data_IF_171996413373
#
_entry.id   IF_171996413373
#
_cell.length_a   1.000
_cell.length_b   1.000
_cell.length_c   1.000
_cell.angle_alpha   90.00
_cell.angle_beta   90.00
_cell.angle_gamma   90.00
#
_symmetry.space_group_name_H-M   'P 1'
#
loop_
_entity.id
_entity.type
_entity.pdbx_description
1 polymer ?
#
# COMPACT_ATOMS: atom_id res chain seq x y z
N UNK A 1 -11.46 10.77 12.48
CA UNK A 1 -10.34 9.79 11.79
C UNK A 1 -9.42 10.55 12.09
N UNK A 2 -8.33 9.60 12.35
CA UNK A 2 -6.78 10.06 13.11
C UNK A 2 -5.62 9.49 12.04
N UNK A 3 -5.07 10.42 11.50
CA UNK A 3 -3.29 9.96 10.85
C UNK A 3 -2.37 10.65 11.10
N UNK A 4 -1.36 10.02 11.06
CA UNK A 4 -0.32 10.55 11.72
C UNK A 4 0.59 11.05 10.62
N UNK A 5 -0.10 10.31 9.14
CA UNK A 5 1.14 10.20 8.13
C UNK A 5 0.75 11.65 7.36
N UNK A 6 1.49 12.84 6.92
CA UNK A 6 0.94 13.66 6.16
C UNK A 6 1.48 13.72 4.66
N UNK A 7 1.66 12.51 4.18
CA UNK A 7 2.36 12.32 2.99
C UNK A 7 2.22 11.04 2.84
N UNK A 8 2.79 10.52 1.37
CA UNK A 8 2.99 9.01 0.82
C UNK A 8 1.60 8.38 0.56
N UNK A 9 1.49 6.98 0.57
CA UNK A 9 0.83 6.00 0.69
C UNK A 9 -0.39 6.04 1.69
N UNK A 10 -0.31 6.24 2.79
CA UNK A 10 -1.20 6.24 4.01
C UNK A 10 -2.00 7.34 4.08
N UNK A 11 -0.93 8.59 3.84
CA UNK A 11 -1.96 10.12 3.40
C UNK A 11 -3.26 9.85 2.11
N UNK A 12 -2.54 9.49 1.04
CA UNK A 12 -3.30 9.07 0.08
C UNK A 12 -4.89 8.33 0.37
N UNK A 13 -4.38 7.24 0.96
CA UNK A 13 -5.10 6.13 1.22
C UNK A 13 -6.50 7.06 2.40
N UNK A 14 -6.37 8.02 3.48
CA UNK A 14 -6.85 8.33 4.55
C UNK A 14 -8.25 9.61 3.50
N UNK A 15 -7.26 10.23 2.49
CA UNK A 15 -7.53 11.57 1.31
C UNK A 15 -8.80 10.88 1.17
N UNK A 16 -8.56 9.89 0.35
CA UNK A 16 -9.64 9.15 -0.82
C UNK A 16 -10.47 8.29 0.26
N UNK A 17 -10.33 7.84 1.42
CA UNK A 17 -11.49 7.46 2.40
C UNK A 17 -11.98 8.34 2.71
N UNK A 18 -11.78 9.05 3.63
CA UNK A 18 -12.52 10.35 4.01
C UNK A 18 -13.27 10.80 2.75
N UNK A 19 -13.11 11.02 1.30
CA UNK A 19 -13.82 11.65 0.70
C UNK A 19 -15.01 10.65 0.15
N UNK A 20 -14.54 9.14 0.14
CA UNK A 20 -15.39 8.56 -0.06
C UNK A 20 -16.55 8.29 1.14
N UNK A 21 -16.46 8.33 2.20
CA UNK A 21 -17.55 8.47 3.44
C UNK A 21 -18.30 9.42 3.34
N UNK A 22 -17.42 10.99 3.03
CA UNK A 22 -18.53 12.03 2.97
C UNK A 22 -19.57 11.96 1.66
N UNK A 23 -18.87 11.25 0.22
CA UNK A 23 -19.78 11.16 -1.11
C UNK A 23 -21.34 10.37 -0.08
N UNK A 24 -21.34 9.19 0.82
CA UNK A 24 -22.27 8.61 1.71
C UNK A 24 -22.68 8.83 2.51
N UNK A 25 -22.65 10.30 2.96
CA UNK A 25 -23.47 11.20 3.54
C UNK A 25 -22.70 10.92 5.13
N UNK A 26 -21.92 11.01 5.71
CA UNK A 26 -20.95 10.82 6.49
C UNK A 26 -20.34 12.30 7.08
N UNK A 27 -20.28 12.52 7.87
CA UNK A 27 -19.82 13.91 8.23
C UNK A 27 -18.26 13.23 8.96
N UNK A 28 -17.28 13.65 8.45
CA UNK A 28 -15.44 13.64 8.72
C UNK A 28 -15.27 14.65 9.26
N UNK A 29 -14.11 14.58 10.08
CA UNK A 29 -13.11 15.26 10.57
C UNK A 29 -11.73 14.25 10.75
N UNK A 30 -10.72 14.90 9.76
CA UNK A 30 -9.62 14.69 10.17
C UNK A 30 -8.18 15.18 11.36
N UNK A 31 -8.05 14.64 12.24
CA UNK A 31 -7.13 14.74 13.05
C UNK A 31 -5.82 14.32 12.81
N UNK A 32 -4.97 15.53 12.99
CA UNK A 32 -3.26 15.10 11.81
C UNK A 32 -2.69 16.36 12.75
N UNK A 33 -1.16 16.03 12.10
CA UNK A 33 -0.06 17.07 12.17
C UNK A 33 -0.15 18.30 11.06
N UNK A 34 0.76 19.69 11.02
CA UNK A 34 0.76 20.57 10.63
C UNK A 34 1.17 20.32 9.10
N UNK A 35 1.92 18.92 8.59
CA UNK A 35 2.67 19.45 7.72
C UNK A 35 1.00 18.84 6.64
N UNK A 36 0.06 18.26 7.41
CA UNK A 36 -1.24 18.07 6.21
C UNK A 36 -1.07 18.79 5.20
N UNK A 37 -1.08 18.42 3.84
CA UNK A 37 -1.70 19.08 2.44
C UNK A 37 -3.11 20.17 2.25
N UNK A 38 -2.77 21.51 2.49
CA UNK A 38 -3.88 22.47 2.02
C UNK A 38 -4.91 22.40 0.77
N UNK A 39 -5.51 21.36 0.79
CA UNK A 39 -6.74 21.19 -0.40
C UNK A 39 -7.80 21.40 0.00
N UNK A 40 -8.88 21.64 -0.93
CA UNK A 40 -10.49 21.67 -0.70
C UNK A 40 -10.74 20.49 -0.49
N UNK A 41 -11.47 19.99 0.45
CA UNK A 41 -11.86 18.81 1.02
C UNK A 41 -13.40 19.08 1.46
N UNK A 42 -14.38 18.14 1.09
CA UNK A 42 -15.63 17.94 1.80
C UNK A 42 -15.40 17.49 3.13
N UNK A 43 -14.68 17.70 4.26
CA UNK A 43 -14.06 17.00 5.10
C UNK A 43 -13.65 18.13 6.27
N UNK A 44 -13.60 18.06 7.41
CA UNK A 44 -12.87 18.94 8.40
C UNK A 44 -11.65 18.72 8.44
N UNK A 45 -10.70 19.23 8.54
CA UNK A 45 -9.23 19.24 8.76
C UNK A 45 -8.64 20.01 10.12
N UNK A 46 -8.44 19.09 11.52
CA UNK A 46 -7.88 19.68 12.63
C UNK A 46 -5.90 19.30 12.80
N UNK A 47 -5.31 20.23 12.86
CA UNK A 47 -3.86 19.70 12.57
C UNK A 47 -3.82 20.20 14.34
N UNK A 48 -3.94 19.20 14.74
CA UNK A 48 -3.84 19.28 16.10
C UNK A 48 -2.48 18.13 16.90
N UNK A 49 -1.70 17.87 15.58
CA UNK A 49 -0.70 16.56 16.80
C UNK A 49 0.66 17.61 16.04
N UNK A 50 1.71 17.11 16.68
CA UNK A 50 2.91 17.40 16.47
C UNK A 50 3.51 16.59 15.37
N UNK A 51 4.17 16.73 14.67
CA UNK A 51 5.25 15.99 14.00
C UNK A 51 6.14 15.28 14.64
N UNK A 52 6.56 13.66 13.99
CA UNK A 52 7.61 13.59 14.72
C UNK A 52 8.96 13.76 13.45
N UNK A 53 9.77 14.33 14.04
CA UNK A 53 11.14 14.78 13.63
C UNK A 53 11.73 13.68 13.58
N UNK A 54 12.51 13.72 12.26
CA UNK A 54 13.33 12.81 12.22
C UNK A 54 14.91 13.27 12.76
N UNK A 55 15.43 12.06 13.39
CA UNK A 55 16.67 12.34 14.28
C UNK A 55 17.87 13.28 13.73
N UNK A 56 17.41 14.49 14.34
CA UNK A 56 18.46 15.68 13.91
C UNK A 56 20.37 15.24 14.08
N UNK A 57 21.34 15.46 13.22
CA UNK A 57 22.62 14.98 13.43
C UNK A 57 23.30 15.13 14.50
N UNK A 58 22.57 16.34 15.42
CA UNK A 58 23.30 16.87 16.55
C UNK A 58 22.44 16.18 17.67
N UNK A 59 21.39 15.40 17.48
CA UNK A 59 21.02 14.98 18.84
C UNK A 59 21.70 13.25 19.67
N UNK A 60 21.61 13.11 20.34
CA UNK A 60 22.16 12.17 21.16
C UNK A 60 20.43 11.23 21.04
N UNK A 61 20.81 9.92 20.99
CA UNK A 61 19.79 9.13 20.94
C UNK A 61 18.84 9.18 22.14
N UNK A 62 19.12 9.72 23.11
CA UNK A 62 18.52 10.18 24.51
C UNK A 62 17.53 11.15 24.36
N UNK A 63 18.01 12.12 23.76
CA UNK A 63 17.50 13.54 23.47
C UNK A 63 16.36 13.58 22.33
N UNK A 64 16.79 12.53 21.25
CA UNK A 64 15.75 12.21 20.28
C UNK A 64 14.52 11.26 20.93
N UNK A 65 15.03 10.28 21.62
CA UNK A 65 13.71 9.46 22.55
C UNK A 65 12.51 10.10 23.70
N UNK A 66 13.42 11.17 24.31
CA UNK A 66 12.86 11.67 25.19
C UNK A 66 11.83 13.12 24.16
N UNK A 67 12.52 13.40 23.12
CA UNK A 67 11.55 14.58 22.55
C UNK A 67 10.10 13.36 21.65
N UNK A 68 10.36 12.38 21.15
CA UNK A 68 9.43 11.41 20.44
C UNK A 68 8.46 10.87 21.70
N UNK A 69 9.19 10.67 22.81
CA UNK A 69 7.95 10.33 23.91
C UNK A 69 6.99 11.06 24.38
N UNK A 70 7.67 12.64 24.64
CA UNK A 70 7.19 13.68 24.82
C UNK A 70 6.36 14.09 23.92
N UNK A 71 6.47 14.23 22.51
CA UNK A 71 5.08 14.32 21.40
C UNK A 71 3.86 13.40 21.41
N UNK A 72 4.74 12.33 21.20
CA UNK A 72 3.49 10.76 21.66
C UNK A 72 2.34 11.14 22.84
N UNK A 73 3.12 11.70 23.97
CA UNK A 73 2.12 11.69 25.11
C UNK A 73 1.10 12.91 24.96
N UNK A 74 1.78 13.79 24.06
CA UNK A 74 1.37 15.52 23.98
C UNK A 74 -0.68 15.06 23.13
N UNK A 75 0.55 14.34 22.14
CA UNK A 75 -0.34 14.03 20.52
C UNK A 75 -1.68 12.76 20.85
N UNK A 76 -1.54 11.80 22.29
CA UNK A 76 -2.08 11.08 22.38
C UNK A 76 -3.22 11.29 23.80
N UNK A 77 -3.11 12.76 24.58
CA UNK A 77 -3.52 13.97 25.45
C UNK A 77 -4.65 14.38 24.48
N UNK A 78 -3.88 15.39 23.27
CA UNK A 78 -4.95 16.19 22.82
C UNK A 78 -5.90 15.17 21.74
N UNK A 79 -5.29 14.32 21.40
CA UNK A 79 -6.33 13.26 20.78
C UNK A 79 -7.46 13.03 21.37
N UNK A 80 -7.32 12.16 22.72
CA UNK A 80 -8.42 11.62 23.15
C UNK A 80 -9.20 13.07 23.50
N UNK A 81 -8.84 14.35 24.31
CA UNK A 81 -9.47 15.29 24.81
C UNK A 81 -10.39 15.79 23.98
N UNK A 82 -9.83 15.96 22.35
CA UNK A 82 -10.55 16.39 20.96
C UNK A 82 -12.05 15.59 20.48
N UNK A 83 -11.54 14.12 20.82
CA UNK A 83 -12.09 13.15 20.52
C UNK A 83 -13.08 12.81 21.52
N UNK A 84 -13.59 12.96 22.75
CA UNK A 84 -14.38 12.99 23.59
C UNK A 84 -15.39 14.78 23.35
N UNK A 85 -14.37 15.46 23.49
CA UNK A 85 -15.19 16.80 23.62
C UNK A 85 -16.11 17.34 22.36
N UNK A 86 -16.06 16.69 21.12
CA UNK A 86 -16.21 16.99 19.65
C UNK A 86 -17.40 15.98 19.94
N UNK A 87 -17.63 14.87 20.68
CA UNK A 87 -18.90 13.98 20.71
C UNK A 87 -19.32 13.27 19.03
N UNK A 88 -17.90 12.38 18.72
CA UNK A 88 -18.10 11.64 17.61
C UNK A 88 -18.70 10.09 18.27
N UNK A 89 -19.38 9.68 17.14
CA UNK A 89 -20.10 8.63 17.07
C UNK A 89 -18.83 7.72 17.00
N UNK A 90 -17.63 7.50 16.43
CA UNK A 90 -16.24 6.56 16.31
C UNK A 90 -15.46 7.22 16.12
N UNK A 91 -14.39 6.71 16.42
CA UNK A 91 -13.24 7.36 15.85
C UNK A 91 -12.23 6.07 15.78
N UNK A 92 -11.77 6.50 13.90
CA UNK A 92 -10.64 5.21 12.81
C UNK A 92 -9.23 5.92 12.97
N UNK A 93 -8.75 5.37 13.64
CA UNK A 93 -7.19 5.10 13.43
C UNK A 93 -6.88 4.44 12.35
N UNK A 94 -5.76 5.34 11.29
CA UNK A 94 -4.82 4.81 10.51
C UNK A 94 -3.42 3.96 10.94
N UNK A 95 -3.08 3.02 12.19
CA UNK A 95 -2.51 2.47 12.58
C UNK A 95 -2.09 2.93 13.94
N UNK A 96 -1.04 2.55 14.70
CA UNK A 96 -0.54 2.48 16.02
C UNK A 96 0.69 2.93 16.05
N UNK A 97 0.81 4.55 16.89
CA UNK A 97 2.47 5.16 16.42
C UNK A 97 2.78 4.74 17.27
N UNK A 98 2.68 4.88 19.09
CA UNK A 98 3.71 4.71 19.71
C UNK A 98 2.84 3.48 20.70
N UNK A 99 3.12 1.81 20.02
CA UNK A 99 2.07 0.87 21.28
C UNK A 99 2.25 0.93 22.44
N UNK A 100 3.64 1.66 23.27
CA UNK A 100 3.51 1.46 24.92
C UNK A 100 2.79 2.49 25.55
N UNK A 101 2.50 3.55 24.46
CA UNK A 101 1.44 4.90 24.92
C UNK A 101 0.38 4.56 24.70
N UNK A 102 0.12 3.92 23.28
CA UNK A 102 -1.53 3.66 22.36
C UNK A 102 -2.28 2.71 23.25
N UNK A 103 -1.61 1.63 23.98
CA UNK A 103 -2.18 0.52 24.57
C UNK A 103 -3.25 1.44 25.81
N UNK A 104 -2.90 2.47 26.68
CA UNK A 104 -3.32 3.59 27.66
C UNK A 104 -4.17 3.89 26.99
N UNK A 105 -3.89 5.39 26.10
CA UNK A 105 -4.77 5.82 25.45
C UNK A 105 -6.11 5.53 24.87
N UNK A 106 -5.52 4.26 24.28
CA UNK A 106 -7.00 3.45 23.45
C UNK A 106 -7.97 3.22 24.51
N UNK A 107 -6.91 1.84 25.56
CA UNK A 107 -8.12 1.71 26.34
C UNK A 107 -8.95 3.24 27.07
N UNK A 108 -8.30 4.13 27.58
CA UNK A 108 -9.34 5.05 27.87
C UNK A 108 -10.09 5.59 26.65
N UNK A 109 -9.83 5.96 25.91
CA UNK A 109 -10.75 6.66 24.61
C UNK A 109 -12.25 5.34 24.47
N UNK A 110 -11.67 3.72 24.71
CA UNK A 110 -12.81 2.99 24.14
C UNK A 110 -14.15 2.94 25.32
N UNK A 111 -13.98 3.34 26.48
CA UNK A 111 -14.71 3.66 27.46
C UNK A 111 -15.35 4.79 27.30
N UNK A 112 -15.09 5.71 26.45
CA UNK A 112 -16.03 6.79 25.69
C UNK A 112 -16.83 6.51 24.38
N UNK A 113 -16.14 6.05 23.59
CA UNK A 113 -16.19 5.87 22.10
C UNK A 113 -15.76 4.66 21.64
N UNK A 114 -16.69 4.50 20.60
CA UNK A 114 -16.55 3.22 19.75
C UNK A 114 -14.63 3.50 18.92
N UNK A 115 -14.01 2.73 18.81
CA UNK A 115 -12.41 2.92 18.53
C UNK A 115 -12.58 1.72 17.23
N UNK A 116 -12.10 2.26 15.87
CA UNK A 116 -12.08 0.70 14.86
C UNK A 116 -10.55 1.46 14.49
N UNK A 117 -9.54 0.47 13.91
CA UNK A 117 -8.34 0.78 13.39
C UNK A 117 -7.99 0.25 12.53
N UNK A 118 -7.28 0.62 11.50
CA UNK A 118 -7.13 0.10 10.14
C UNK A 118 -5.11 -0.72 10.58
N UNK A 119 -5.31 -1.62 10.50
CA UNK A 119 -3.89 -2.24 10.32
C UNK A 119 -3.07 -2.54 8.77
N UNK A 120 -2.38 -1.40 8.13
CA UNK A 120 -1.97 -1.22 6.79
C UNK A 120 -0.50 -2.40 6.83
N UNK A 121 -0.08 -2.75 7.98
CA UNK A 121 1.01 -3.63 7.93
C UNK A 121 0.87 -4.84 9.04
N UNK A 122 0.39 -5.97 9.02
CA UNK A 122 0.40 -6.83 9.92
C UNK A 122 1.53 -7.46 10.45
N UNK A 123 2.80 -7.74 10.23
CA UNK A 123 3.98 -7.50 10.18
C UNK A 123 4.58 -6.47 10.56
N UNK A 124 4.69 -6.02 11.68
CA UNK A 124 5.57 -4.96 11.48
C UNK A 124 7.09 -4.90 11.09
N UNK A 125 7.91 -3.66 10.80
CA UNK A 125 9.16 -4.53 10.51
C UNK A 125 9.97 -3.92 12.07
N UNK A 126 9.27 -4.25 13.16
CA UNK A 126 9.97 -4.02 14.09
C UNK A 126 10.15 -5.16 15.26
N UNK A 127 10.34 -6.88 14.22
CA UNK A 127 10.32 -8.23 15.27
C UNK A 127 11.84 -8.01 15.69
N UNK A 128 12.63 -6.97 15.36
CA UNK A 128 14.21 -7.00 16.54
C UNK A 128 13.39 -6.94 17.62
N UNK A 129 12.80 -6.65 18.29
CA UNK A 129 12.24 -6.70 19.73
C UNK A 129 11.34 -7.10 20.62
N UNK A 130 11.28 -8.08 20.96
CA UNK A 130 10.21 -9.26 21.79
C UNK A 130 9.62 -8.14 22.54
N UNK A 131 10.16 -7.35 23.64
CA UNK A 131 9.27 -6.11 24.10
C UNK A 131 8.44 -5.39 23.85
N UNK A 132 8.53 -4.70 22.35
CA UNK A 132 7.43 -4.85 21.85
C UNK A 132 6.27 -5.12 21.13
N UNK A 133 6.80 -6.35 21.12
CA UNK A 133 5.86 -6.95 20.61
C UNK A 133 4.54 -7.55 20.93
N UNK A 134 4.16 -7.44 22.89
CA UNK A 134 3.66 -7.74 24.06
C UNK A 134 2.51 -6.57 23.47
N UNK A 135 3.28 -5.31 23.63
CA UNK A 135 3.23 -3.77 23.34
C UNK A 135 1.55 -3.50 22.67
N UNK A 136 2.34 -4.10 21.15
CA UNK A 136 1.55 -4.53 19.43
C UNK A 136 0.31 -4.88 20.17
N UNK A 137 0.89 -6.49 20.12
CA UNK A 137 -0.41 -7.17 20.92
C UNK A 137 -1.79 -6.41 21.39
N UNK A 138 -1.43 -5.89 22.73
CA UNK A 138 -1.96 -5.41 23.54
C UNK A 138 -3.17 -4.49 22.57
N UNK A 139 -2.23 -3.62 21.79
CA UNK A 139 -2.81 -2.17 21.19
C UNK A 139 -3.60 -2.85 20.07
N UNK A 140 -3.54 -3.74 19.29
CA UNK A 140 -4.23 -3.98 18.62
C UNK A 140 -5.69 -5.07 19.67
N UNK A 141 -5.83 -5.40 20.35
CA UNK A 141 -6.96 -5.90 21.58
C UNK A 141 -7.81 -4.66 21.82
N UNK A 142 -7.50 -4.13 21.88
CA UNK A 142 -8.08 -2.29 22.56
C UNK A 142 -9.17 -2.24 21.70
N UNK A 143 -9.26 -1.56 20.33
CA UNK A 143 -9.83 -1.38 19.52
C UNK A 143 -11.25 -2.09 18.87
N UNK A 144 -12.82 -1.94 19.02
CA UNK A 144 -13.83 -3.01 19.07
C UNK A 144 -13.57 -2.92 17.55
N UNK A 145 -13.35 -2.53 16.49
CA UNK A 145 -13.08 -3.35 15.04
C UNK A 145 -11.67 -3.18 14.56
N UNK A 146 -11.14 -4.09 14.00
CA UNK A 146 -10.21 -3.88 13.08
C UNK A 146 -10.04 -4.19 11.64
N UNK A 147 -9.91 -3.09 10.78
CA UNK A 147 -9.83 -3.24 9.17
C UNK A 147 -8.79 -3.63 9.03
N UNK A 148 -8.38 -4.60 7.89
CA UNK A 148 -7.32 -5.18 6.95
C UNK A 148 -7.68 -5.08 5.47
N UNK A 149 -6.73 -5.54 4.70
CA UNK A 149 -7.38 -5.43 3.40
C UNK A 149 -7.28 -6.30 2.50
N UNK A 150 -6.80 -7.78 3.32
CA UNK A 150 -6.82 -8.95 2.62
C UNK A 150 -6.97 -10.36 3.61
N UNK A 151 -7.42 -11.35 3.54
CA UNK A 151 -8.09 -12.32 3.54
C UNK A 151 -6.47 -13.11 4.95
N UNK A 152 -5.88 -13.22 4.14
CA UNK A 152 -4.38 -13.90 4.82
C UNK A 152 -3.72 -12.54 5.69
N UNK A 153 -4.41 -10.88 5.76
CA UNK A 153 -4.11 -10.12 6.96
C UNK A 153 -4.87 -10.57 7.69
N UNK A 154 -5.91 -11.06 7.55
CA UNK A 154 -7.27 -11.55 9.14
C UNK A 154 -6.29 -12.61 9.39
N UNK A 155 -5.96 -13.79 8.75
CA UNK A 155 -5.43 -14.69 9.38
C UNK A 155 -4.28 -14.73 10.11
N UNK A 156 -3.24 -13.69 9.40
CA UNK A 156 -2.30 -13.19 10.52
C UNK A 156 -2.45 -12.40 12.05
N UNK A 157 -3.19 -11.38 11.67
CA UNK A 157 -4.01 -11.23 13.13
C UNK A 157 -4.51 -12.02 13.93
N UNK A 158 -5.41 -12.65 13.74
CA UNK A 158 -5.87 -13.66 14.36
C UNK A 158 -4.94 -15.21 15.15
N UNK A 159 -3.67 -15.56 14.56
CA UNK A 159 -2.84 -16.85 14.69
C UNK A 159 -1.93 -15.98 15.08
N UNK A 160 -1.14 -14.62 15.14
CA UNK A 160 0.02 -14.57 15.40
C UNK A 160 -0.26 -13.36 16.93
N UNK A 161 -1.24 -12.38 16.41
CA UNK A 161 -1.69 -11.59 17.92
C UNK A 161 -3.09 -11.93 18.55
N UNK A 162 -3.37 -13.32 18.22
CA UNK A 162 -4.26 -14.02 18.74
C UNK A 162 -5.71 -12.69 18.88
N UNK A 163 -5.91 -12.10 17.83
CA UNK A 163 -6.92 -11.24 17.74
C UNK A 163 -8.28 -11.91 17.23
N UNK A 164 -9.62 -11.89 18.00
CA UNK A 164 -10.65 -12.26 17.49
C UNK A 164 -11.36 -12.32 16.06
N UNK A 165 -11.35 -13.44 14.98
CA UNK A 165 -12.00 -13.15 13.90
C UNK A 165 -13.04 -12.13 13.42
N UNK A 166 -14.18 -12.49 14.89
CA UNK A 166 -15.08 -11.71 14.74
C UNK A 166 -14.97 -10.15 14.61
N UNK A 167 -13.76 -10.00 14.93
CA UNK A 167 -13.57 -8.25 14.81
C UNK A 167 -12.79 -7.85 13.85
N UNK A 168 -12.36 -8.68 12.96
CA UNK A 168 -11.63 -8.10 11.93
C UNK A 168 -12.44 -8.16 10.79
N UNK A 169 -12.44 -7.30 9.91
CA UNK A 169 -13.38 -6.69 8.50
C UNK A 169 -11.70 -7.05 8.15
N UNK A 170 -12.43 -7.42 6.78
CA UNK A 170 -11.50 -7.58 5.15
C UNK A 170 -11.86 -6.39 4.72
N UNK A 171 -11.77 -5.01 4.24
CA UNK A 171 -12.43 -4.14 3.42
C UNK A 171 -10.37 -4.04 2.60
N UNK A 172 -11.11 -4.59 1.18
CA UNK A 172 -9.98 -3.68 0.25
C UNK A 172 -9.35 -2.58 0.36
N UNK A 173 -8.09 -2.08 -0.15
CA UNK A 173 -8.11 -1.13 -0.38
C UNK A 173 -8.42 -0.73 -1.38
N UNK A 174 -8.90 0.78 -1.62
CA UNK A 174 -9.54 1.63 -2.89
C UNK A 174 -8.23 1.93 -3.68
N UNK A 175 -8.63 1.73 -5.14
CA UNK A 175 -8.12 2.36 -6.33
C UNK A 175 -8.05 3.82 -6.74
N UNK A 176 -6.93 4.23 -6.83
CA UNK A 176 -7.24 5.98 -6.84
C UNK A 176 -7.70 5.95 -8.69
N UNK A 177 -8.38 6.36 -8.86
CA UNK A 177 -9.17 6.86 -9.88
C UNK A 177 -7.94 7.80 -11.25
N UNK A 178 -7.38 7.35 -12.11
CA UNK A 178 -6.76 8.72 -12.70
C UNK A 178 -7.76 9.41 -13.44
N UNK A 179 -6.88 10.51 -13.51
CA UNK A 179 -7.96 11.75 -14.17
C UNK A 179 -6.27 12.19 -15.53
N UNK A 180 -7.20 11.71 -16.32
CA UNK A 180 -6.81 12.20 -17.50
C UNK A 180 -5.49 11.43 -17.89
N UNK A 181 -5.28 10.09 -18.02
CA UNK A 181 -4.58 8.99 -18.18
C UNK A 181 -3.65 9.40 -19.41
N UNK A 182 -1.95 9.45 -19.71
CA UNK A 182 -1.83 9.53 -20.76
C UNK A 182 -2.04 8.57 -21.44
N UNK A 183 -2.10 8.52 -23.46
CA UNK A 183 -2.42 7.49 -24.09
C UNK A 183 -0.92 6.39 -24.22
N UNK A 184 -0.87 5.28 -24.88
CA UNK A 184 0.31 4.54 -24.87
C UNK A 184 1.26 5.07 -25.77
N UNK A 185 0.81 5.83 -27.00
CA UNK A 185 1.21 6.77 -28.14
C UNK A 185 2.36 7.81 -27.15
N UNK A 186 0.88 8.49 -26.73
CA UNK A 186 2.02 9.82 -25.61
C UNK A 186 2.74 9.54 -24.95
N UNK A 187 2.48 8.00 -23.98
CA UNK A 187 3.41 7.96 -22.74
C UNK A 187 4.68 7.14 -23.31
N UNK A 188 4.59 6.51 -24.79
CA UNK A 188 5.55 5.89 -25.13
C UNK A 188 6.98 6.95 -25.75
N UNK A 189 6.07 8.20 -26.41
CA UNK A 189 6.99 9.08 -27.26
C UNK A 189 7.24 9.36 -25.63
N UNK A 190 7.01 10.53 -24.84
CA UNK A 190 7.74 10.89 -23.31
C UNK A 190 8.19 10.31 -23.17
N UNK A 191 8.39 8.61 -23.14
CA UNK A 191 9.87 7.90 -22.29
C UNK A 191 10.77 8.15 -23.04
N UNK A 192 10.63 8.13 -24.29
CA UNK A 192 11.62 7.58 -25.15
C UNK A 192 11.54 6.04 -25.54
N UNK A 193 10.32 5.82 -25.74
CA UNK A 193 10.08 3.74 -25.99
C UNK A 193 9.76 3.75 -27.17
N UNK A 194 10.10 2.45 -27.88
CA UNK A 194 9.24 2.46 -29.24
C UNK A 194 8.24 1.98 -29.15
N UNK A 195 7.71 1.96 -30.19
CA UNK A 195 6.30 1.83 -30.30
C UNK A 195 6.45 0.24 -30.85
N UNK A 196 7.04 -0.17 -31.22
CA UNK A 196 7.08 -2.02 -32.17
C UNK A 196 7.18 -2.99 -31.39
N UNK A 197 7.35 -3.04 -29.94
CA UNK A 197 7.60 -3.90 -29.35
C UNK A 197 6.37 -3.69 -27.80
N UNK A 198 5.99 -4.86 -26.77
CA UNK A 198 5.96 -5.61 -25.91
C UNK A 198 6.85 -5.16 -24.78
N UNK A 199 6.84 -4.04 -23.87
CA UNK A 199 6.81 -3.29 -22.89
C UNK A 199 6.35 -3.51 -21.37
N UNK A 200 7.44 -4.43 -20.90
CA UNK A 200 6.97 -4.88 -19.18
C UNK A 200 7.89 -3.88 -18.35
N UNK A 201 7.43 -3.71 -17.20
CA UNK A 201 7.44 -2.58 -16.21
C UNK A 201 7.66 -3.19 -15.14
N UNK A 202 9.10 -3.00 -14.69
CA UNK A 202 9.29 -3.10 -13.00
C UNK A 202 9.52 -1.33 -12.77
N UNK A 203 8.65 -1.57 -11.83
CA UNK A 203 8.32 -0.23 -10.86
C UNK A 203 8.55 -0.09 -9.46
N UNK A 204 9.03 1.28 -9.43
CA UNK A 204 9.11 2.10 -7.68
C UNK A 204 10.70 1.21 -7.06
N UNK A 205 10.43 1.80 -6.01
CA UNK A 205 11.59 1.43 -5.40
C UNK A 205 12.96 0.61 -5.65
N UNK A 206 13.90 0.62 -5.97
CA UNK A 206 14.77 -0.27 -6.14
C UNK A 206 15.30 -0.89 -4.89
N UNK A 207 15.32 -2.38 -4.58
CA UNK A 207 15.45 -2.87 -3.46
C UNK A 207 16.05 -4.41 -3.53
N UNK A 208 16.78 -5.13 -2.59
CA UNK A 208 17.08 -6.80 -3.06
C UNK A 208 15.71 -7.21 -3.08
N UNK A 209 15.07 -6.78 -2.28
CA UNK A 209 13.95 -7.59 -1.65
C UNK A 209 12.63 -7.69 -2.44
N UNK A 210 12.95 -6.40 -4.07
CA UNK A 210 12.02 -6.50 -5.21
C UNK A 210 12.22 -7.40 -6.29
N UNK A 211 12.95 -8.59 -5.82
CA UNK A 211 13.56 -9.50 -6.76
C UNK A 211 13.83 -8.66 -8.44
N UNK A 212 14.47 -7.97 -8.92
CA UNK A 212 15.04 -7.24 -9.85
C UNK A 212 15.93 -8.34 -10.85
N UNK A 213 16.94 -8.59 -9.84
CA UNK A 213 18.09 -9.62 -10.23
C UNK A 213 17.03 -11.34 -10.82
N UNK A 214 16.10 -11.49 -10.03
CA UNK A 214 15.03 -12.54 -10.24
C UNK A 214 14.21 -12.30 -11.78
N UNK A 215 14.25 -11.06 -12.10
CA UNK A 215 13.37 -10.39 -13.18
C UNK A 215 14.53 -10.49 -14.67
N UNK A 216 15.68 -9.96 -14.01
CA UNK A 216 16.83 -9.90 -15.45
C UNK A 216 17.26 -11.43 -15.52
N UNK A 217 17.63 -12.41 -14.40
CA UNK A 217 17.60 -14.00 -14.93
C UNK A 217 16.44 -14.42 -16.08
N UNK A 218 15.39 -14.10 -15.44
CA UNK A 218 14.18 -14.51 -16.03
C UNK A 218 14.12 -13.61 -17.91
N UNK A 219 14.60 -12.33 -17.73
CA UNK A 219 14.41 -11.80 -18.83
C UNK A 219 15.38 -12.55 -19.72
N UNK A 220 16.73 -13.09 -19.46
CA UNK A 220 17.26 -13.93 -20.08
C UNK A 220 16.71 -15.16 -20.68
N UNK A 221 15.76 -15.75 -20.78
CA UNK A 221 14.93 -17.12 -21.07
C UNK A 221 13.99 -15.89 -21.72
N UNK A 222 12.99 -14.98 -21.38
CA UNK A 222 12.17 -14.68 -22.59
C UNK A 222 12.52 -14.28 -23.67
N UNK A 223 14.07 -13.40 -23.64
CA UNK A 223 14.39 -12.81 -24.70
C UNK A 223 14.93 -14.18 -25.88
N UNK A 224 15.16 -15.26 -25.62
CA UNK A 224 15.15 -16.20 -26.09
C UNK A 224 14.34 -16.84 -27.12
N UNK A 225 12.62 -16.21 -26.73
CA UNK A 225 11.56 -16.87 -27.11
C UNK A 225 10.62 -15.64 -28.12
N UNK A 226 10.68 -14.01 -27.40
CA UNK A 226 10.38 -13.19 -27.99
C UNK A 226 11.61 -11.96 -28.03
N UNK A 227 11.93 -11.37 -29.05
CA UNK A 227 13.16 -10.43 -29.58
C UNK A 227 12.29 -9.44 -29.27
N UNK A 228 10.97 -9.13 -29.53
CA UNK A 228 10.26 -7.81 -29.78
C UNK A 228 9.50 -7.59 -28.22
N UNK A 229 10.41 -7.63 -27.28
CA UNK A 229 10.45 -7.06 -25.91
C UNK A 229 10.96 -6.16 -25.43
N UNK A 230 10.83 -5.29 -24.65
CA UNK A 230 12.00 -4.37 -23.59
C UNK A 230 11.60 -4.01 -22.43
N UNK A 231 11.99 -4.29 -21.22
CA UNK A 231 11.88 -4.15 -19.70
C UNK A 231 12.78 -2.73 -19.58
N UNK A 232 11.75 -2.22 -19.11
CA UNK A 232 11.90 -1.13 -18.44
C UNK A 232 11.90 -0.90 -17.10
N UNK A 233 12.88 -0.65 -16.52
CA UNK A 233 13.23 -0.33 -14.87
C UNK A 233 13.11 1.19 -14.43
N UNK A 234 12.79 1.24 -13.70
CA UNK A 234 12.05 2.93 -13.23
C UNK A 234 11.57 2.92 -12.04
N UNK A 235 12.95 4.19 -11.23
CA UNK A 235 12.69 4.10 -9.57
C UNK A 235 13.88 4.32 -8.81
N UNK A 236 14.39 5.03 -8.03
CA UNK A 236 14.67 5.13 -7.00
C UNK A 236 15.32 4.24 -6.64
N UNK A 237 16.67 4.33 -6.26
CA UNK A 237 17.48 3.61 -5.19
C UNK A 237 17.39 4.43 -3.66
N UNK A 238 16.57 3.17 -2.40
CA UNK A 238 17.08 3.59 -1.69
C UNK A 238 17.79 2.80 -0.51
N UNK A 239 17.81 3.77 0.39
CA UNK A 239 19.30 3.42 1.36
C UNK A 239 20.90 3.94 0.19
N UNK A 240 21.60 2.78 1.18
CA UNK A 240 23.01 2.30 0.53
C UNK A 240 23.21 1.70 -0.59
N UNK A 241 21.76 1.23 -1.26
CA UNK A 241 22.07 -0.14 -2.55
C UNK A 241 22.68 1.28 -3.67
N UNK A 242 23.69 0.45 -4.10
CA UNK A 242 23.88 0.87 -5.61
C UNK A 242 22.91 -0.11 -7.02
N UNK A 243 23.43 0.07 -8.25
CA UNK A 243 22.66 -0.47 -9.31
C UNK A 243 23.58 -1.40 -10.19
N UNK A 244 24.84 -1.17 -9.56
CA UNK A 244 26.01 -1.70 -10.17
C UNK A 244 25.63 -3.32 -10.05
N UNK A 245 25.19 -4.07 -8.81
CA UNK A 245 24.91 -5.71 -9.22
C UNK A 245 24.04 -6.07 -10.47
N UNK A 246 22.88 -4.98 -10.82
CA UNK A 246 21.90 -5.10 -11.71
C UNK A 246 22.69 -4.87 -13.17
N UNK A 247 23.37 -3.72 -13.46
CA UNK A 247 23.68 -3.33 -14.49
C UNK A 247 25.15 -4.48 -14.69
N UNK A 248 26.15 -5.41 -14.03
CA UNK A 248 26.33 -6.63 -14.35
C UNK A 248 25.55 -7.87 -14.75
N UNK A 249 24.67 -8.00 -14.49
CA UNK A 249 23.38 -9.48 -14.70
C UNK A 249 23.04 -8.81 -16.26
N UNK A 250 23.04 -7.28 -16.21
CA UNK A 250 22.46 -6.96 -18.11
C UNK A 250 23.67 -7.32 -19.12
N UNK A 251 25.13 -6.93 -18.42
CA UNK A 251 26.23 -6.97 -19.60
C UNK A 251 26.55 -8.12 -19.40
N UNK A 252 26.76 -9.47 -18.04
CA UNK A 252 27.22 -10.70 -18.47
C UNK A 252 25.93 -11.27 -19.40
N UNK A 253 24.66 -11.13 -19.68
CA UNK A 253 23.54 -11.77 -20.18
C UNK A 253 23.08 -11.35 -21.55
N UNK A 254 23.42 -10.44 -22.07
CA UNK A 254 23.76 -9.42 -23.08
C UNK A 254 22.22 -8.86 -23.38
N UNK A 255 21.50 -8.66 -22.21
CA UNK A 255 20.44 -7.55 -22.22
C UNK A 255 20.33 -6.17 -22.32
N UNK A 256 21.53 -5.31 -22.76
CA UNK A 256 21.97 -4.11 -23.11
C UNK A 256 20.62 -3.30 -23.94
N UNK A 257 19.93 -4.47 -25.04
CA UNK A 257 19.47 -4.17 -26.12
C UNK A 257 17.68 -4.38 -25.68
N UNK A 258 17.60 -5.25 -24.49
CA UNK A 258 16.82 -5.40 -24.10
C UNK A 258 15.85 -4.97 -22.55
N UNK A 259 16.47 -4.13 -22.15
CA UNK A 259 16.61 -3.14 -20.34
C UNK A 259 16.90 -1.54 -21.28
N UNK A 260 16.04 -0.70 -20.91
CA UNK A 260 15.92 0.85 -20.40
C UNK A 260 15.41 1.03 -18.95
N UNK A 261 16.79 1.93 -18.44
CA UNK A 261 16.81 2.50 -17.31
C UNK A 261 16.37 3.83 -17.11
N UNK A 262 15.42 3.84 -15.36
CA UNK A 262 15.30 5.46 -15.34
C UNK A 262 14.96 5.49 -13.77
N UNK A 263 16.62 5.05 -13.27
CA UNK A 263 17.15 5.13 -12.23
C UNK A 263 17.12 6.37 -11.24
N UNK A 264 15.95 6.86 -11.09
CA UNK A 264 16.11 8.04 -10.60
C UNK A 264 15.07 8.15 -9.58
N UNK A 265 14.15 9.06 -8.94
CA UNK A 265 13.28 9.58 -8.42
C UNK A 265 11.90 9.58 -9.60
N UNK A 266 11.19 9.17 -9.04
CA UNK A 266 9.90 9.50 -10.51
C UNK A 266 9.33 10.33 -9.86
N UNK A 267 8.81 11.73 -10.04
CA UNK A 267 8.01 12.71 -9.30
C UNK A 267 6.11 11.99 -9.52
N UNK A 268 5.44 12.20 -8.77
CA UNK A 268 4.42 11.75 -8.81
C UNK A 268 3.32 12.12 -10.81
N UNK A 269 3.69 12.82 -10.99
CA UNK A 269 3.29 13.66 -12.64
C UNK A 269 4.27 12.74 -13.44
N UNK A 270 4.78 12.13 -13.18
CA UNK A 270 5.57 10.99 -14.31
C UNK A 270 5.49 9.79 -14.32
N UNK A 271 4.43 9.22 -13.27
CA UNK A 271 4.31 7.76 -12.54
C UNK A 271 3.46 7.48 -13.68
N UNK A 272 2.18 8.15 -13.96
CA UNK A 272 1.00 7.47 -14.91
C UNK A 272 1.85 6.97 -16.79
N UNK A 273 2.81 8.14 -16.91
CA UNK A 273 3.49 7.67 -18.23
C UNK A 273 4.13 6.44 -18.43
N UNK A 274 4.51 5.86 -17.60
CA UNK A 274 5.20 4.73 -17.33
C UNK A 274 4.30 3.73 -17.26
N UNK A 275 2.94 3.39 -16.38
CA UNK A 275 2.30 2.60 -16.68
C UNK A 275 1.38 2.39 -17.71
N UNK A 276 0.88 3.72 -18.31
CA UNK A 276 0.63 3.90 -19.49
C UNK A 276 1.41 3.05 -20.97
N UNK A 277 2.64 3.26 -20.57
CA UNK A 277 3.57 2.65 -21.85
C UNK A 277 3.58 1.57 -21.83
N UNK A 278 3.41 0.90 -20.51
CA UNK A 278 3.66 -0.92 -20.69
C UNK A 278 2.64 -1.70 -20.90
N UNK A 279 2.83 -2.76 -21.67
CA UNK A 279 1.71 -3.88 -21.32
C UNK A 279 2.16 -4.91 -20.57
N UNK A 280 2.75 -4.71 -19.53
CA UNK A 280 2.99 -5.79 -18.45
C UNK A 280 3.49 -5.08 -17.79
N UNK A 281 3.26 -5.57 -16.16
CA UNK A 281 3.79 -4.77 -14.77
C UNK A 281 4.10 -6.53 -13.66
N UNK A 282 5.22 -6.31 -13.72
CA UNK A 282 6.01 -7.32 -13.08
C UNK A 282 6.38 -6.84 -11.64
N UNK A 283 6.20 -7.79 -11.04
CA UNK A 283 6.33 -7.35 -9.57
C UNK A 283 7.11 -8.86 -8.80
N UNK A 284 8.15 -9.21 -9.00
CA UNK A 284 8.60 -10.31 -8.92
C UNK A 284 9.38 -10.16 -6.72
N UNK A 285 8.29 -9.81 -6.25
CA UNK A 285 9.33 -9.73 -4.94
C UNK A 285 9.48 -10.90 -4.28
N UNK A 286 10.39 -10.52 -3.24
CA UNK A 286 10.86 -11.80 -2.32
C UNK A 286 10.79 -11.43 -1.02
N UNK A 287 10.39 -10.22 -0.48
CA UNK A 287 9.33 -9.98 0.58
C UNK A 287 8.69 -8.88 0.57
N UNK A 288 7.50 -9.18 0.98
CA UNK A 288 6.51 -7.81 0.86
C UNK A 288 5.62 -7.97 1.96
N UNK A 289 5.07 -7.50 3.02
CA UNK A 289 4.50 -7.89 4.13
C UNK A 289 2.65 -6.51 3.92
N UNK A 290 3.12 -5.66 3.47
CA UNK A 290 2.33 -4.40 3.07
C UNK A 290 1.39 -4.77 1.82
N UNK A 291 0.33 -3.73 1.26
CA UNK A 291 -0.71 -3.78 0.28
C UNK A 291 0.36 -3.10 -0.78
N UNK A 292 0.79 -3.39 -2.00
CA UNK A 292 1.65 -2.80 -3.09
C UNK A 292 0.97 -1.56 -3.60
N UNK A 293 1.65 -0.69 -3.39
CA UNK A 293 0.85 0.76 -4.12
C UNK A 293 1.23 0.59 -5.88
N UNK A 294 2.08 -0.48 -6.12
CA UNK A 294 2.43 -0.35 -7.69
C UNK A 294 1.76 -1.50 -8.02
N UNK A 295 0.94 -2.51 -7.41
CA UNK A 295 0.16 -3.31 -7.67
C UNK A 295 -1.17 -2.46 -8.01
N UNK A 296 -1.31 -1.82 -7.17
CA UNK A 296 -2.50 -0.86 -7.05
C UNK A 296 -2.67 0.70 -7.85
N UNK A 297 -1.31 0.44 -8.31
CA UNK A 297 -1.51 1.47 -10.09
C UNK A 297 -1.54 0.42 -11.14
N UNK A 298 -0.88 -0.36 -11.38
CA UNK A 298 -1.33 -1.47 -12.28
C UNK A 298 -2.58 -1.55 -12.78
N UNK A 299 -3.44 -2.04 -11.25
CA UNK A 299 -4.82 -1.92 -11.50
C UNK A 299 -5.62 -0.73 -12.19
N UNK A 300 -5.16 0.36 -11.84
CA UNK A 300 -5.52 1.45 -11.72
C UNK A 300 -5.99 2.14 -13.68
N UNK A 301 -4.48 2.04 -14.51
CA UNK A 301 -4.27 1.95 -15.14
C UNK A 301 -4.93 0.33 -16.25
N UNK A 302 -5.15 -0.73 -15.79
CA UNK A 302 -5.85 -1.94 -16.19
C UNK A 302 -4.88 -2.67 -16.81
N UNK A 303 -3.41 -2.58 -16.39
CA UNK A 303 -2.33 -3.41 -16.90
C UNK A 303 -2.70 -4.97 -16.39
N UNK A 304 -2.07 -5.71 -16.91
CA UNK A 304 -2.20 -7.20 -16.78
C UNK A 304 -0.90 -7.14 -15.43
N UNK A 305 -1.04 -8.22 -14.88
CA UNK A 305 -0.02 -8.44 -14.11
C UNK A 305 0.89 -9.61 -13.97
N UNK A 306 2.10 -9.93 -13.25
CA UNK A 306 2.74 -10.90 -12.86
C UNK A 306 3.47 -10.73 -11.84
N UNK A 307 2.87 -11.71 -10.28
CA UNK A 307 3.76 -11.35 -8.83
C UNK A 307 3.88 -12.23 -8.46
N UNK A 308 4.79 -12.29 -7.61
CA UNK A 308 5.12 -13.08 -6.61
C UNK A 308 3.76 -13.54 -5.46
N UNK A 309 4.04 -14.55 -4.98
CA UNK A 309 2.73 -15.34 -3.92
C UNK A 309 3.32 -14.70 -2.84
N UNK A 310 3.04 -13.36 -2.74
CA UNK A 310 3.45 -13.38 -1.40
C UNK A 310 2.45 -12.13 -0.95
N UNK A 311 2.27 -11.96 0.57
CA UNK A 311 1.35 -10.69 1.04
C UNK A 311 -0.10 -10.83 0.39
N UNK A 312 -0.57 -9.33 0.12
CA UNK A 312 -1.62 -9.36 -0.50
C UNK A 312 -1.72 -9.69 -1.89
N UNK A 313 -0.34 -9.81 -3.04
CA UNK A 313 -0.37 -9.31 -3.99
C UNK A 313 -0.89 -10.99 -4.95
N UNK A 314 -0.78 -12.08 -4.43
CA UNK A 314 -0.70 -13.59 -4.51
C UNK A 314 -2.42 -13.53 -4.55
N UNK A 315 -3.15 -13.08 -3.48
CA UNK A 315 -4.85 -13.54 -3.11
C UNK A 315 -5.28 -12.52 -4.00
N UNK A 316 -4.81 -11.29 -4.43
CA UNK A 316 -5.58 -9.75 -4.86
C UNK A 316 -5.67 -10.72 -6.64
N UNK A 317 -4.98 -10.97 -7.11
CA UNK A 317 -4.49 -11.20 -8.15
C UNK A 317 -5.26 -12.39 -8.69
N UNK A 318 -5.17 -13.37 -8.69
CA UNK A 318 -5.67 -14.69 -8.50
C UNK A 318 -6.97 -14.82 -8.59
N UNK A 319 -7.82 -13.94 -7.04
CA UNK A 319 -9.10 -13.09 -6.55
C UNK A 319 -9.22 -12.82 -8.17
N UNK A 320 -8.77 -11.75 -8.68
CA UNK A 320 -9.42 -10.77 -9.81
C UNK A 320 -8.95 -11.29 -10.91
N UNK A 321 -8.33 -12.61 -11.27
CA UNK A 321 -7.76 -12.87 -12.35
C UNK A 321 -7.26 -12.40 -13.28
N UNK A 322 -6.67 -11.14 -13.00
CA UNK A 322 -6.19 -9.60 -14.10
C UNK A 322 -4.68 -10.09 -14.19
N UNK A 323 -3.92 -11.68 -13.59
CA UNK A 323 -2.43 -11.70 -14.04
C UNK A 323 -2.04 -13.54 -13.78
N UNK A 324 -1.00 -13.23 -13.41
CA UNK A 324 -0.56 -14.31 -13.14
C UNK A 324 0.61 -14.56 -12.12
N UNK A 325 0.69 -15.46 -10.76
CA UNK A 325 0.84 -15.52 -9.30
C UNK A 325 2.31 -16.84 -9.81
N UNK A 326 3.03 -16.29 -8.93
CA UNK A 326 4.84 -17.84 -9.26
C UNK A 326 4.95 -17.34 -8.27
N UNK A 327 5.18 -18.76 -7.19
CA UNK A 327 6.60 -18.29 -6.52
C UNK A 327 7.44 -17.58 -6.13
N UNK A 328 7.89 -17.20 -5.04
CA UNK A 328 9.30 -15.93 -4.59
C UNK A 328 10.16 -17.06 -5.64
N UNK A 329 11.24 -16.00 -5.92
CA UNK A 329 13.03 -16.72 -6.42
C UNK A 329 12.69 -17.71 -7.46
N UNK A 330 11.75 -17.98 -7.88
CA UNK A 330 11.66 -19.11 -9.37
C UNK A 330 11.84 -18.12 -10.93
N UNK A 331 13.14 -18.49 -11.43
CA UNK A 331 13.40 -17.77 -12.40
C UNK A 331 12.36 -18.44 -13.80
N UNK A 332 12.81 -19.52 -13.90
CA UNK A 332 11.76 -20.11 -15.06
C UNK A 332 10.20 -19.92 -14.81
N UNK A 333 9.90 -20.20 -13.94
CA UNK A 333 8.48 -19.92 -13.69
C UNK A 333 7.60 -18.98 -13.85
N UNK A 334 8.45 -17.56 -13.70
CA UNK A 334 8.38 -16.28 -13.52
C UNK A 334 8.56 -15.85 -15.22
N UNK A 335 10.22 -16.45 -15.67
CA UNK A 335 9.57 -16.09 -17.74
C UNK A 335 8.05 -17.17 -18.17
N UNK A 336 7.99 -18.18 -17.71
CA UNK A 336 7.17 -18.78 -18.12
C UNK A 336 5.02 -17.86 -18.07
N UNK A 337 5.51 -17.12 -16.91
CA UNK A 337 4.50 -16.43 -16.40
C UNK A 337 4.66 -15.13 -17.52
N UNK A 338 5.43 -14.64 -17.64
CA UNK A 338 5.92 -13.04 -18.19
C UNK A 338 5.16 -13.59 -19.76
N UNK A 339 5.59 -14.45 -20.52
CA UNK A 339 5.26 -14.92 -21.81
C UNK A 339 4.16 -15.05 -22.02
N UNK A 340 3.24 -16.20 -20.91
CA UNK A 340 2.27 -16.46 -21.07
C UNK A 340 1.00 -15.18 -20.85
N UNK A 341 1.55 -13.83 -19.77
CA UNK A 341 1.07 -12.44 -19.81
C UNK A 341 0.71 -11.89 -20.92
N UNK A 342 2.13 -11.88 -21.52
CA UNK A 342 2.39 -11.34 -22.76
C UNK A 342 0.99 -11.69 -24.11
N UNK A 343 0.94 -12.91 -24.21
CA UNK A 343 0.31 -13.68 -25.54
C UNK A 343 -1.25 -13.58 -25.11
N UNK A 344 -1.67 -13.44 -23.60
CA UNK A 344 -2.88 -13.44 -22.96
C UNK A 344 -3.23 -11.91 -22.98
N UNK A 345 -2.41 -11.22 -23.00
CA UNK A 345 -2.69 -9.46 -22.35
C UNK A 345 -4.30 -8.99 -22.71
N UNK A 346 -5.25 -9.40 -23.88
CA UNK A 346 -6.28 -8.88 -24.01
C UNK A 346 -7.28 -9.41 -22.46
N UNK A 347 -6.89 -11.13 -22.32
CA UNK A 347 -7.88 -11.71 -22.12
C UNK A 347 -7.28 -11.63 -20.31
N UNK A 348 -6.82 -10.74 -19.48
CA UNK A 348 -6.19 -10.30 -19.00
C UNK A 348 -6.95 -8.95 -18.54
N UNK A 349 -6.72 -8.29 -19.42
CA UNK A 349 -7.41 -6.80 -19.51
C UNK A 349 -9.00 -6.93 -19.44
N UNK A 350 -9.19 -7.68 -20.06
CA UNK A 350 -10.69 -7.97 -20.11
C UNK A 350 -11.33 -7.91 -18.47
N UNK A 351 -10.10 -8.29 -17.92
CA UNK A 351 -11.00 -8.55 -16.66
C UNK A 351 -11.21 -6.98 -15.41
N UNK A 352 -10.44 -6.29 -16.18
CA UNK A 352 -10.95 -4.84 -15.42
C UNK A 352 -12.45 -4.02 -15.86
N UNK A 353 -13.50 -5.31 -15.54
CA UNK A 353 -14.47 -4.86 -16.29
C UNK A 353 -15.05 -3.79 -14.86
N UNK A 354 -16.70 -3.51 -14.78
CA UNK A 354 -17.07 -2.86 -13.76
C UNK A 354 -17.00 -3.23 -13.03
N UNK A 355 -17.51 -4.57 -12.49
CA UNK A 355 -17.36 -4.69 -11.48
C UNK A 355 -16.33 -5.05 -10.90
N UNK A 356 -14.54 -5.18 -10.95
CA UNK A 356 -13.76 -4.65 -10.87
C UNK A 356 -13.83 -3.74 -10.02
N UNK A 357 -13.89 -2.50 -11.28
CA UNK A 357 -13.75 -1.48 -10.68
C UNK A 357 -15.07 -0.70 -9.43
N UNK A 358 -16.02 -1.40 -9.37
CA UNK A 358 -17.06 -1.24 -8.09
C UNK A 358 -16.20 -1.56 -6.92
N UNK A 359 -15.75 -3.12 -7.05
CA UNK A 359 -15.23 -3.56 -5.71
C UNK A 359 -14.19 -2.72 -5.01
N UNK A 360 -13.01 -1.92 -6.14
CA UNK A 360 -12.56 -1.17 -5.68
C UNK A 360 -12.49 0.43 -5.67
N UNK A 361 -13.73 0.62 -5.48
CA UNK A 361 -13.98 2.12 -5.90
C UNK A 361 -13.97 2.63 -4.39
N UNK A 362 -13.32 3.78 -3.94
CA UNK A 362 -13.82 4.12 -3.00
C UNK A 362 -15.22 4.95 -2.03
N UNK A 363 -16.21 4.75 -3.28
CA UNK A 363 -17.42 4.63 -2.47
C UNK A 363 -17.99 3.21 -1.76
N UNK A 364 -17.50 2.39 -2.67
CA UNK A 364 -17.75 1.04 -2.04
C UNK A 364 -16.84 0.76 -0.76
N UNK A 365 -15.86 1.06 -0.93
CA UNK A 365 -14.47 1.05 0.23
C UNK A 365 -15.35 1.64 1.31
N UNK A 366 -15.98 3.05 1.11
CA UNK A 366 -16.64 3.61 2.23
C UNK A 366 -17.77 2.69 3.18
N UNK A 367 -19.18 2.35 2.13
CA UNK A 367 -19.58 1.68 2.57
C UNK A 367 -19.38 0.70 3.28
N UNK A 368 -18.52 -0.35 3.26
CA UNK A 368 -17.93 -1.20 3.73
C UNK A 368 -17.46 -0.65 5.29
N UNK A 369 -16.14 0.27 5.09
CA UNK A 369 -16.26 0.97 6.11
C UNK A 369 -17.11 1.29 6.95
N UNK A 370 -18.58 1.88 6.94
CA UNK A 370 -19.43 2.26 7.78
C UNK A 370 -20.04 0.92 8.25
N UNK A 371 -20.42 -0.06 7.50
CA UNK A 371 -20.41 -1.27 8.32
C UNK A 371 -19.39 -1.85 9.74
N UNK A 372 -18.39 -1.21 9.21
CA UNK A 372 -17.77 -1.63 10.31
C UNK A 372 -17.57 -0.56 12.18
N UNK A 373 -17.81 0.56 11.40
CA UNK A 373 -18.18 1.92 12.41
C UNK A 373 -19.62 1.26 12.88
N UNK A 374 -20.58 0.98 12.18
CA UNK A 374 -22.07 0.13 12.98
C UNK A 374 -21.99 -0.99 13.55
N UNK A 375 -20.80 -1.66 13.13
CA UNK A 375 -20.46 -2.84 13.88
C UNK A 375 -19.89 -2.40 15.41
N UNK A 376 -19.02 -1.07 15.32
CA UNK A 376 -18.41 -1.13 16.23
C UNK A 376 -19.11 -0.80 17.16
N UNK A 377 -19.96 0.53 17.04
CA UNK A 377 -21.32 0.82 17.75
C UNK A 377 -22.41 0.37 18.45
N UNK A 378 -22.60 -0.38 17.78
CA UNK A 378 -24.00 -1.78 18.08
C UNK A 378 -23.16 -2.70 19.04
N UNK A 379 -21.87 -3.26 18.73
CA UNK A 379 -21.12 -4.31 19.44
C UNK A 379 -21.48 -5.69 18.92
N UNK A 380 -22.38 -5.63 17.91
CA UNK A 380 -22.82 -6.79 17.26
C UNK A 380 -21.68 -7.25 15.93
N UNK A 381 -21.41 -8.33 15.75
CA UNK A 381 -20.68 -8.62 14.58
C UNK A 381 -20.90 -8.04 12.76
N UNK A 382 -19.65 -7.59 12.02
CA UNK A 382 -20.63 -6.93 11.00
C UNK A 382 -21.13 -8.42 9.97
N UNK A 383 -22.02 -7.89 9.24
CA UNK A 383 -22.24 -8.80 8.78
C UNK A 383 -21.55 -9.50 7.83
N UNK A 384 -21.38 -10.58 7.44
CA UNK A 384 -20.01 -11.56 6.69
C UNK A 384 -20.10 -10.46 5.02
N UNK A 385 -19.30 -10.24 4.79
CA UNK A 385 -19.20 -9.93 3.13
C UNK A 385 -18.99 -11.16 2.28
N UNK A 386 -20.49 -11.46 1.79
CA UNK A 386 -21.10 -12.58 1.26
C UNK A 386 -20.57 -11.95 -0.26
#
# INVERSE_FOLDING_TARGET
MVAGASTGGLYAYTDALCRGLCRIGAEVTVLTNQLWVDLPRPFRVERLLFEFTDKKKQWSQLHWAADRFYRSLRNSLRRNQFAVREHFDVVHFQGVGTPLLDQFFLKSLRRHLPVVLTVHDVKPHYERFVSRASFIKRSLQIPHRLIVHYEDGKRQLADHWSVSTDRIDVIPHGIMRLQNPPDLTAARKKLNLPSNCQIILFFGAIRPNKGLDILLKALEIIKSRNQQILLVIAGGLLGRFNFEPYSDIIKKADLSNYVQTFIHFIPEEEVDYFFAASDLVVLPYLKFEAQSGVLLRAYAHKKPVVVSDIGAMGELVSSDKVGLVVEPSAVEPLAEAVINALDSHDKFQSCYGPELENKYSWEHIAKLTMRSYEAAISGEPSPSCA
#
